data_IF_487637219355
#
_entry.id   IF_487637219355
#
_cell.length_a   1.000
_cell.length_b   1.000
_cell.length_c   1.000
_cell.angle_alpha   90.00
_cell.angle_beta   90.00
_cell.angle_gamma   90.00
#
_symmetry.space_group_name_H-M   'P 1'
#
loop_
_entity.id
_entity.type
_entity.pdbx_description
1 polymer ?
#
# COMPACT_ATOMS: atom_id res chain seq x y z
N UNK A 1 0.24 14.10 13.73
CA UNK A 1 1.62 14.67 12.81
C UNK A 1 3.11 13.95 13.57
N UNK A 2 3.79 13.24 12.98
CA UNK A 2 5.03 12.63 13.55
C UNK A 2 6.18 13.62 13.66
N UNK A 3 7.06 14.15 14.76
CA UNK A 3 7.83 15.14 15.03
C UNK A 3 8.65 14.23 14.16
N UNK A 4 9.30 15.07 12.77
CA UNK A 4 11.19 14.55 12.82
C UNK A 4 10.98 14.50 11.04
N UNK A 5 9.49 14.20 10.28
CA UNK A 5 9.47 14.51 8.67
C UNK A 5 9.02 15.63 8.13
N UNK A 6 9.65 16.92 8.41
CA UNK A 6 9.27 18.30 7.27
C UNK A 6 10.25 17.90 6.10
N UNK A 7 9.23 18.09 5.38
CA UNK A 7 9.62 18.00 3.85
C UNK A 7 10.52 19.30 4.01
N UNK A 8 12.02 19.62 3.86
CA UNK A 8 12.49 19.96 3.89
C UNK A 8 13.00 21.52 2.72
N UNK A 9 11.53 22.13 2.32
CA UNK A 9 11.37 23.22 1.59
C UNK A 9 12.31 24.32 1.03
N UNK A 10 13.57 23.41 0.97
CA UNK A 10 14.77 24.89 0.65
C UNK A 10 14.85 24.54 -1.17
N UNK A 11 14.69 25.70 -1.48
CA UNK A 11 14.43 26.43 -3.03
C UNK A 11 13.58 25.55 -3.93
N UNK A 12 12.45 25.38 -3.74
CA UNK A 12 11.41 25.36 -4.95
C UNK A 12 11.64 26.64 -5.83
N UNK A 13 12.07 26.33 -6.91
CA UNK A 13 11.63 27.64 -8.45
C UNK A 13 10.43 27.77 -8.36
N UNK A 14 10.18 28.31 -7.71
CA UNK A 14 8.64 29.00 -7.95
C UNK A 14 8.79 30.25 -8.34
N UNK A 15 7.87 30.87 -9.18
CA UNK A 15 7.78 32.18 -10.11
C UNK A 15 7.66 33.25 -8.89
N UNK A 16 8.59 34.53 -9.21
CA UNK A 16 8.07 35.41 -8.62
C UNK A 16 6.89 36.07 -7.93
N UNK A 17 6.45 36.07 -6.59
CA UNK A 17 4.92 36.22 -6.48
C UNK A 17 4.14 35.15 -5.54
N UNK A 18 4.15 33.86 -6.06
CA UNK A 18 3.68 32.68 -5.70
C UNK A 18 4.56 31.70 -4.86
N UNK A 19 3.53 31.47 -3.67
CA UNK A 19 4.27 30.80 -2.55
C UNK A 19 3.95 29.27 -3.25
N UNK A 20 5.27 28.85 -3.36
CA UNK A 20 5.39 27.19 -3.43
C UNK A 20 4.05 26.47 -2.21
N UNK A 21 3.34 25.91 -2.63
CA UNK A 21 2.49 24.95 -1.84
C UNK A 21 2.69 24.06 -2.51
N UNK A 22 3.83 22.62 -1.65
CA UNK A 22 3.58 21.62 -2.07
C UNK A 22 2.39 20.56 -1.69
N UNK A 23 1.81 19.47 -2.00
CA UNK A 23 0.76 19.58 -1.67
C UNK A 23 0.76 18.17 -0.38
N UNK A 24 1.20 18.41 0.38
CA UNK A 24 1.35 17.96 1.68
C UNK A 24 0.37 16.23 2.04
N UNK A 25 0.41 15.53 0.82
CA UNK A 25 -0.29 14.54 0.93
C UNK A 25 0.46 13.25 2.18
N UNK A 26 0.34 13.65 3.50
CA UNK A 26 0.79 13.10 4.28
C UNK A 26 -0.39 12.18 4.63
N UNK A 27 -0.91 11.23 4.16
CA UNK A 27 -1.76 10.24 4.21
C UNK A 27 -1.34 9.18 4.16
N UNK A 28 -0.44 8.61 5.91
CA UNK A 28 -0.13 7.25 6.08
C UNK A 28 -1.38 5.99 6.29
N UNK A 29 -1.68 5.81 4.72
CA UNK A 29 -2.43 4.40 5.11
C UNK A 29 -1.82 3.00 5.41
N UNK A 30 -1.49 2.60 6.52
CA UNK A 30 -0.75 1.22 6.47
C UNK A 30 -2.02 0.09 5.58
N UNK A 31 -1.11 -0.22 4.87
CA UNK A 31 -1.75 -1.10 3.78
C UNK A 31 -0.81 -2.66 4.26
N UNK A 32 -2.02 -3.74 3.94
CA UNK A 32 -1.35 -4.81 4.34
C UNK A 32 -1.59 -6.20 2.50
N UNK A 33 -0.36 -6.39 2.55
CA UNK A 33 -0.02 -7.29 1.37
C UNK A 33 -0.39 -9.21 2.33
N UNK A 34 -1.34 -9.41 1.56
CA UNK A 34 -1.58 -10.73 1.99
C UNK A 34 -0.79 -11.67 0.46
N UNK A 35 0.01 -12.32 0.91
CA UNK A 35 0.72 -13.26 -0.30
C UNK A 35 0.73 -14.97 0.20
N UNK A 36 0.43 -15.72 -0.72
CA UNK A 36 0.90 -17.16 -1.41
C UNK A 36 1.49 -17.40 -2.31
N UNK A 37 3.02 -18.22 -2.01
CA UNK A 37 3.64 -18.89 -3.19
C UNK A 37 3.75 -20.35 -2.93
N UNK A 38 3.67 -20.87 -4.49
CA UNK A 38 3.62 -22.34 -4.27
C UNK A 38 5.26 -22.66 -4.38
N UNK A 39 5.82 -23.35 -3.63
CA UNK A 39 7.07 -23.67 -3.26
C UNK A 39 7.46 -24.47 -4.59
N UNK A 40 6.61 -25.61 -5.19
CA UNK A 40 6.93 -26.55 -6.04
C UNK A 40 6.86 -26.07 -7.17
N UNK A 41 6.01 -24.82 -7.82
CA UNK A 41 6.19 -24.31 -9.05
C UNK A 41 6.23 -23.21 -9.53
N UNK A 42 6.84 -22.50 -8.26
CA UNK A 42 6.99 -20.89 -8.43
C UNK A 42 6.32 -20.14 -8.29
N UNK A 43 4.48 -20.16 -8.25
CA UNK A 43 3.94 -19.42 -9.09
C UNK A 43 3.61 -18.77 -7.46
N UNK A 44 3.16 -17.26 -7.19
CA UNK A 44 2.81 -16.09 -6.64
C UNK A 44 1.43 -15.56 -7.06
N UNK A 45 0.82 -15.51 -5.43
CA UNK A 45 -0.63 -14.77 -5.73
C UNK A 45 -0.93 -13.88 -4.42
N UNK A 46 -1.26 -12.59 -4.45
CA UNK A 46 -0.32 -11.18 -3.99
C UNK A 46 -2.06 -10.49 -4.07
N UNK A 47 -2.47 -10.21 -2.66
CA UNK A 47 -3.45 -9.03 -3.01
C UNK A 47 -3.15 -8.23 -2.19
N UNK A 48 -3.27 -6.65 -2.22
CA UNK A 48 -2.75 -5.31 -1.35
C UNK A 48 -3.85 -4.78 -1.23
N UNK A 49 -4.26 -3.80 -0.45
CA UNK A 49 -5.42 -2.97 -0.02
C UNK A 49 -6.09 -2.99 1.40
N UNK A 50 -5.65 -4.23 1.71
CA UNK A 50 -6.16 -4.36 2.63
C UNK A 50 -6.21 -3.08 4.15
N UNK A 51 -6.79 -3.01 4.51
CA UNK A 51 -6.63 -1.32 5.72
C UNK A 51 -6.51 -2.34 7.13
N UNK A 52 -6.89 -3.90 7.31
CA UNK A 52 -6.40 -4.12 8.59
C UNK A 52 -6.16 -5.60 8.36
N UNK A 53 -5.39 -6.27 8.95
CA UNK A 53 -5.79 -7.89 9.46
C UNK A 53 -6.23 -8.20 10.49
N UNK A 54 -7.57 -9.12 9.87
CA UNK A 54 -8.89 -10.12 10.26
C UNK A 54 -9.24 -10.95 9.86
N UNK A 55 -9.55 -11.39 10.05
CA UNK A 55 -10.63 -12.57 9.93
C UNK A 55 -11.30 -12.58 8.19
N UNK A 56 -11.89 -11.28 8.33
CA UNK A 56 -12.89 -10.87 7.25
C UNK A 56 -12.03 -11.01 5.94
N UNK A 57 -10.55 -9.43 6.09
CA UNK A 57 -9.33 -9.91 5.11
C UNK A 57 -8.78 -11.23 4.57
N UNK A 58 -8.75 -11.89 5.64
CA UNK A 58 -8.39 -13.26 5.25
C UNK A 58 -8.56 -13.98 4.87
N UNK A 59 -10.42 -14.03 5.00
CA UNK A 59 -11.45 -15.29 4.32
C UNK A 59 -11.67 -14.52 2.89
N UNK A 60 -11.56 -13.05 2.45
CA UNK A 60 -11.37 -12.57 1.25
C UNK A 60 -10.29 -12.96 -0.01
N UNK A 61 -9.24 -13.24 0.96
CA UNK A 61 -7.95 -13.79 0.00
C UNK A 61 -7.81 -14.95 0.01
N UNK A 62 -8.20 -15.98 0.49
CA UNK A 62 -8.69 -17.28 0.57
C UNK A 62 -9.72 -17.33 -0.32
N UNK A 63 -10.45 -16.90 -0.58
CA UNK A 63 -11.63 -17.27 -1.64
C UNK A 63 -11.63 -16.42 -2.87
N UNK A 64 -11.11 -15.51 -3.02
CA UNK A 64 -9.74 -15.10 -3.92
C UNK A 64 -8.75 -16.10 -4.81
N UNK A 65 -7.99 -16.56 -3.63
CA UNK A 65 -6.95 -17.65 -3.95
C UNK A 65 -7.17 -19.20 -4.56
N UNK A 66 -8.55 -19.71 -3.93
CA UNK A 66 -9.46 -20.70 -4.47
C UNK A 66 -10.28 -20.45 -5.64
N UNK A 67 -10.75 -19.21 -5.94
CA UNK A 67 -10.88 -19.37 -7.60
C UNK A 67 -10.32 -18.76 -8.80
N UNK A 68 -8.69 -18.27 -8.05
CA UNK A 68 -7.82 -18.30 -8.86
C UNK A 68 -7.09 -19.55 -9.32
N UNK A 69 -6.74 -20.43 -7.95
CA UNK A 69 -7.29 -21.91 -8.12
C UNK A 69 -7.86 -22.99 -7.68
N UNK A 70 -8.90 -23.41 -8.23
CA UNK A 70 -10.16 -23.92 -8.19
C UNK A 70 -9.59 -25.72 -7.86
N UNK A 71 -8.52 -26.42 -8.60
CA UNK A 71 -8.00 -27.50 -8.65
C UNK A 71 -6.83 -27.78 -7.62
N UNK A 72 -6.53 -27.02 -6.42
CA UNK A 72 -5.77 -27.15 -5.62
C UNK A 72 -6.13 -27.78 -4.08
#
# INVERSE_FOLDING_TARGET
MRFGLMTNEKRSWSAIGERSRLPNQMEYSNRYLYSAISPQHGDSFHIIGFNRTDTQSTNIFLDALQEHYPNT
#
